data_IF_862828704337
#
_entry.id   IF_862828704337
#
_cell.length_a   1.000
_cell.length_b   1.000
_cell.length_c   1.000
_cell.angle_alpha   90.00
_cell.angle_beta   90.00
_cell.angle_gamma   90.00
#
_symmetry.space_group_name_H-M   'P 1'
#
loop_
_entity.id
_entity.type
_entity.pdbx_description
1 polymer ?
#
# COMPACT_ATOMS: atom_id res chain seq x y z
N UNK A 1 -3.54 -3.97 -19.45
CA UNK A 1 -3.90 -3.08 -18.91
C UNK A 1 -2.38 -3.31 -17.95
N UNK A 2 -1.48 -1.61 -17.90
CA UNK A 2 -0.58 -2.15 -17.14
C UNK A 2 -0.60 -1.23 -15.49
N UNK A 3 -0.53 -2.10 -14.82
CA UNK A 3 -0.89 -2.40 -13.54
C UNK A 3 -0.35 -0.76 -12.74
N UNK A 4 -0.75 -0.02 -12.24
CA UNK A 4 -0.33 1.27 -11.91
C UNK A 4 0.69 1.33 -10.35
N UNK A 5 -0.16 0.20 -9.94
CA UNK A 5 0.44 -0.32 -8.27
C UNK A 5 0.81 -2.01 -8.54
N UNK A 6 2.27 -2.02 -7.85
CA UNK A 6 2.68 -3.48 -8.18
C UNK A 6 2.97 -3.73 -6.86
N UNK A 7 3.42 -4.63 -6.23
CA UNK A 7 3.92 -5.45 -4.94
C UNK A 7 5.45 -5.41 -4.69
N UNK A 8 6.19 -4.59 -5.62
CA UNK A 8 7.82 -4.26 -5.17
C UNK A 8 7.55 -2.47 -5.00
N UNK A 9 6.59 -1.95 -5.51
CA UNK A 9 6.82 -0.44 -4.68
C UNK A 9 6.93 -0.21 -3.14
N UNK A 10 7.44 0.95 -3.05
CA UNK A 10 7.02 1.25 -1.43
C UNK A 10 5.97 1.50 -0.99
N UNK A 11 5.60 1.54 0.70
CA UNK A 11 4.31 2.02 1.29
C UNK A 11 4.24 3.37 0.82
N UNK A 12 5.31 3.98 1.05
CA UNK A 12 5.54 5.58 1.01
C UNK A 12 5.47 6.11 -0.65
N UNK A 13 6.37 5.35 -2.09
CA UNK A 13 6.19 5.75 -3.22
C UNK A 13 3.96 5.19 -3.64
N UNK A 14 3.47 4.62 -2.83
CA UNK A 14 2.14 4.00 -3.05
C UNK A 14 1.20 5.47 -2.57
N UNK A 15 1.86 5.81 -1.54
CA UNK A 15 1.02 6.58 -0.55
C UNK A 15 1.27 8.45 -1.33
N UNK A 16 2.20 8.22 -2.12
CA UNK A 16 2.83 9.89 -2.95
C UNK A 16 1.95 9.77 -4.54
N UNK A 17 1.32 9.16 -4.37
CA UNK A 17 0.37 8.88 -6.04
C UNK A 17 -1.03 9.34 -6.00
N UNK A 18 -1.28 9.39 -4.97
CA UNK A 18 -2.49 10.87 -4.12
C UNK A 18 -3.42 10.38 -3.40
N UNK A 19 -4.30 10.82 -2.79
CA UNK A 19 -5.22 11.03 -1.35
C UNK A 19 -6.04 9.29 -1.56
N UNK A 20 -6.54 8.39 -2.50
CA UNK A 20 -6.91 7.57 -2.55
C UNK A 20 -6.24 6.41 -2.33
N UNK A 21 -4.72 6.33 -2.56
CA UNK A 21 -3.93 5.63 -2.25
C UNK A 21 -4.15 5.66 -0.99
N UNK A 22 -3.26 6.80 0.13
CA UNK A 22 -3.28 6.69 1.16
C UNK A 22 -5.11 6.01 2.20
N UNK A 23 -6.12 6.22 1.66
CA UNK A 23 -7.17 6.00 2.22
C UNK A 23 -6.91 4.01 2.34
N UNK A 24 -6.17 3.42 1.16
CA UNK A 24 -6.44 2.13 0.66
C UNK A 24 -5.15 1.24 1.73
N UNK A 25 -3.59 2.48 1.88
CA UNK A 25 -3.07 2.11 2.98
C UNK A 25 -3.76 1.98 4.54
N UNK A 26 -4.43 3.38 4.66
CA UNK A 26 -4.70 3.34 5.92
C UNK A 26 -5.83 2.20 6.03
N UNK A 27 -6.60 1.72 5.22
CA UNK A 27 -7.80 0.75 5.12
C UNK A 27 -7.38 -0.44 5.35
N UNK A 28 -5.82 -0.95 5.12
CA UNK A 28 -5.71 -2.26 5.42
C UNK A 28 -4.21 -2.36 6.13
N UNK A 29 -3.24 -1.18 6.76
CA UNK A 29 -2.30 -1.19 7.44
C UNK A 29 -2.90 -0.11 8.94
N UNK A 30 -4.17 0.32 8.74
CA UNK A 30 -4.29 1.38 9.71
C UNK A 30 -3.69 3.01 9.84
N UNK A 31 -3.87 3.78 10.46
CA UNK A 31 -3.51 5.16 10.32
C UNK A 31 -1.75 5.17 10.80
N UNK A 32 -1.64 4.73 11.66
CA UNK A 32 -0.23 4.03 12.41
C UNK A 32 0.85 3.51 11.52
N UNK A 33 0.46 3.11 10.28
CA UNK A 33 1.38 3.12 8.98
C UNK A 33 2.16 3.97 8.60
N UNK A 34 1.79 5.02 9.06
CA UNK A 34 2.39 6.55 8.15
C UNK A 34 3.60 7.03 9.02
N UNK A 35 3.70 6.52 10.67
CA UNK A 35 4.17 6.98 11.75
C UNK A 35 5.08 5.45 12.05
N UNK A 36 5.10 4.80 10.99
CA UNK A 36 6.00 3.55 11.23
C UNK A 36 7.32 4.00 10.66
N UNK A 37 8.55 3.44 11.31
CA UNK A 37 10.05 3.91 10.97
C UNK A 37 10.22 3.14 9.12
N UNK A 38 9.49 1.59 9.68
CA UNK A 38 9.60 1.06 8.09
C UNK A 38 9.06 1.78 6.89
N UNK A 39 7.58 2.65 7.09
CA UNK A 39 6.86 3.28 5.94
C UNK A 39 7.54 3.55 4.80
N UNK A 40 8.81 4.22 4.84
CA UNK A 40 9.55 4.93 3.70
C UNK A 40 10.07 3.86 2.57
N UNK A 41 10.46 2.34 3.40
CA UNK A 41 11.60 1.89 2.68
C UNK A 41 11.05 0.20 2.67
N UNK A 42 10.05 0.25 2.82
CA UNK A 42 9.05 -1.29 3.35
C UNK A 42 8.08 -1.37 1.90
N UNK A 43 8.46 -2.66 1.00
CA UNK A 43 7.61 -2.86 -0.32
C UNK A 43 6.44 -3.03 0.38
N UNK A 44 5.50 -2.71 -0.37
CA UNK A 44 4.15 -3.86 -0.29
C UNK A 44 3.92 -4.83 0.06
N UNK A 45 4.64 -5.90 -0.64
CA UNK A 45 4.80 -7.28 -0.19
C UNK A 45 4.98 -7.73 0.89
N UNK A 46 6.49 -7.22 1.75
CA UNK A 46 6.47 -6.90 2.45
C UNK A 46 5.65 -6.72 3.91
N UNK A 47 5.05 -5.65 4.18
CA UNK A 47 4.33 -4.89 5.01
C UNK A 47 2.82 -5.92 4.88
N UNK A 48 2.21 -6.71 3.91
CA UNK A 48 1.30 -7.37 3.75
C UNK A 48 1.76 -8.43 4.44
N UNK A 49 3.08 -9.06 4.03
CA UNK A 49 3.14 -10.49 4.71
C UNK A 49 3.64 -10.08 6.55
N UNK A 50 4.11 -9.12 7.09
CA UNK A 50 4.55 -8.48 8.16
C UNK A 50 2.88 -8.24 9.19
N UNK A 51 2.19 -7.62 8.33
CA UNK A 51 1.03 -6.99 9.22
C UNK A 51 -0.36 -7.89 8.56
N UNK A 52 -0.31 -9.44 8.26
CA UNK A 52 -1.31 -10.36 8.08
C UNK A 52 -1.82 -9.91 7.16
N UNK A 53 -1.81 -9.08 6.09
CA UNK A 53 -2.72 -8.07 4.97
C UNK A 53 -2.63 -8.98 3.56
N UNK A 54 -3.86 -8.98 3.34
CA UNK A 54 -3.82 -10.08 1.64
C UNK A 54 -2.96 -8.74 0.73
N UNK A 55 -2.56 -9.50 0.09
CA UNK A 55 -1.64 -8.81 -0.84
C UNK A 55 -2.44 -8.46 -2.02
N UNK A 56 -2.73 -9.31 -2.83
CA UNK A 56 -3.64 -9.34 -4.09
C UNK A 56 -4.91 -8.26 -3.76
N UNK A 57 -5.87 -8.32 -2.66
CA UNK A 57 -7.33 -7.53 -2.70
C UNK A 57 -6.32 -5.84 -2.22
N UNK A 58 -4.73 -5.61 -1.35
CA UNK A 58 -4.61 -4.71 -1.44
C UNK A 58 -4.44 -3.93 -2.93
N UNK A 59 -3.49 -4.72 -3.97
CA UNK A 59 -3.27 -4.51 -5.06
C UNK A 59 -4.60 -3.90 -5.75
N UNK A 60 -5.63 -4.78 -5.94
CA UNK A 60 -6.75 -4.73 -6.22
C UNK A 60 -7.51 -3.72 -6.09
N UNK A 61 -7.61 -3.19 -4.74
CA UNK A 61 -7.84 -1.80 -4.46
C UNK A 61 -7.11 -0.79 -4.85
N UNK A 62 -5.86 -0.73 -4.37
CA UNK A 62 -5.15 0.47 -5.15
C UNK A 62 -5.20 0.20 -6.74
N UNK A 63 -5.58 -0.29 -7.61
CA UNK A 63 -6.08 -0.30 -9.09
C UNK A 63 -7.23 -0.21 -9.22
N UNK A 64 -7.69 -0.09 -8.42
CA UNK A 64 -9.65 -0.13 -8.86
C UNK A 64 -9.87 1.25 -9.45
N UNK A 65 -10.50 1.43 -10.42
CA UNK A 65 -10.87 2.91 -11.02
C UNK A 65 -11.82 3.63 -10.19
N UNK A 66 -11.64 4.92 -10.31
CA UNK A 66 -12.28 5.88 -9.48
C UNK A 66 -14.02 6.08 -10.35
#
# INVERSE_FOLDING_TARGET
MTDKFHEHMTLSETAKTGPQARKVIEKFFGKDCFTCPGFAAEPLFLGARMHAVNLDQLLAELNEPE
#
